data_IF_850249174059
#
_entry.id   IF_850249174059
#
_cell.length_a   1.000
_cell.length_b   1.000
_cell.length_c   1.000
_cell.angle_alpha   90.00
_cell.angle_beta   90.00
_cell.angle_gamma   90.00
#
_symmetry.space_group_name_H-M   'P 1'
#
loop_
_entity.id
_entity.type
_entity.pdbx_description
1 polymer ?
#
# COMPACT_ATOMS: atom_id res chain seq x y z
N UNK A 1 26.05 63.77 0.41
CA UNK A 1 26.24 63.55 -0.84
C UNK A 1 25.09 63.15 -1.34
N UNK A 2 24.36 63.36 -2.37
CA UNK A 2 23.49 62.50 -3.46
C UNK A 2 23.74 61.07 -3.93
N UNK A 3 23.24 60.55 -4.69
CA UNK A 3 23.32 59.76 -6.16
C UNK A 3 22.54 58.59 -5.52
N UNK A 4 21.60 57.61 -6.22
CA UNK A 4 20.35 57.73 -7.37
C UNK A 4 20.87 56.92 -8.37
N UNK A 5 20.71 55.89 -8.31
CA UNK A 5 20.65 55.26 -10.01
C UNK A 5 19.66 54.06 -9.74
N UNK A 6 18.69 53.50 -10.14
CA UNK A 6 17.80 52.48 -10.69
C UNK A 6 17.62 52.77 -12.62
N UNK A 7 17.03 52.43 -13.11
CA UNK A 7 17.03 50.27 -13.34
C UNK A 7 17.68 50.06 -14.72
N UNK A 8 17.34 48.98 -15.36
CA UNK A 8 15.86 47.57 -15.46
C UNK A 8 16.94 46.22 -15.69
N UNK A 9 15.94 44.92 -15.21
CA UNK A 9 16.09 44.46 -15.86
C UNK A 9 16.72 42.57 -15.42
N UNK A 10 16.06 41.65 -14.59
CA UNK A 10 16.71 40.53 -14.56
C UNK A 10 15.47 39.82 -14.12
N UNK A 11 15.05 38.86 -14.96
CA UNK A 11 13.42 38.08 -14.91
C UNK A 11 14.06 37.02 -14.27
N UNK A 12 13.66 37.29 -13.17
CA UNK A 12 13.52 35.48 -11.78
C UNK A 12 12.05 35.13 -11.94
N UNK A 13 11.78 34.31 -13.00
CA UNK A 13 10.93 33.38 -13.06
C UNK A 13 11.00 32.46 -11.91
N UNK A 14 10.25 32.43 -10.19
CA UNK A 14 10.08 32.27 -8.91
C UNK A 14 8.53 31.96 -9.48
N UNK A 15 8.86 30.07 -10.15
CA UNK A 15 7.30 29.24 -9.85
C UNK A 15 6.67 29.25 -8.61
N UNK A 16 5.66 30.34 -9.07
CA UNK A 16 4.87 30.34 -8.24
C UNK A 16 4.03 29.01 -7.61
N UNK A 17 4.32 27.98 -6.90
CA UNK A 17 3.35 26.73 -6.57
C UNK A 17 1.68 27.74 -6.62
N UNK A 18 0.91 27.41 -7.47
CA UNK A 18 -0.89 27.95 -7.62
C UNK A 18 -1.37 26.85 -6.41
N UNK A 19 -2.10 27.80 -5.24
CA UNK A 19 -2.31 26.84 -4.39
C UNK A 19 -3.72 26.12 -4.72
N UNK A 20 -3.43 24.69 -4.37
CA UNK A 20 -4.65 23.64 -5.16
C UNK A 20 -6.15 24.33 -4.61
N UNK A 21 -6.59 24.78 -6.14
CA UNK A 21 -8.03 25.15 -5.54
C UNK A 21 -8.92 24.27 -5.80
N UNK A 22 -9.81 23.95 -4.75
CA UNK A 22 -10.52 23.26 -4.54
C UNK A 22 -11.54 23.54 -5.41
N UNK A 23 -11.85 24.31 -6.61
CA UNK A 23 -12.74 24.62 -7.29
C UNK A 23 -13.87 23.60 -7.34
N UNK A 24 -15.34 23.84 -6.42
CA UNK A 24 -16.61 22.90 -6.46
C UNK A 24 -17.12 22.82 -7.87
N UNK A 25 -17.16 22.14 -8.58
CA UNK A 25 -17.61 21.93 -10.26
C UNK A 25 -18.88 22.62 -10.11
N UNK A 26 -18.60 24.19 -10.62
CA UNK A 26 -19.53 25.03 -11.19
C UNK A 26 -19.93 24.97 -12.42
N UNK A 27 -19.10 23.85 -13.14
CA UNK A 27 -20.09 24.07 -14.51
C UNK A 27 -20.57 22.53 -14.66
N UNK A 28 -21.68 23.00 -15.76
CA UNK A 28 -22.45 21.96 -16.19
C UNK A 28 -22.07 20.37 -17.01
N UNK A 29 -21.02 20.88 -17.74
CA UNK A 29 -19.98 20.59 -18.55
C UNK A 29 -20.04 18.87 -17.70
N UNK A 30 -18.56 19.85 -16.66
CA UNK A 30 -17.69 19.05 -15.77
C UNK A 30 -18.68 17.76 -14.97
N UNK A 31 -19.97 18.35 -14.69
CA UNK A 31 -20.26 17.36 -13.50
C UNK A 31 -20.86 16.21 -14.91
N UNK A 32 -21.47 16.51 -15.63
CA UNK A 32 -21.59 15.55 -16.75
C UNK A 32 -20.92 14.61 -17.18
N UNK A 33 -19.73 14.79 -17.07
CA UNK A 33 -18.33 14.02 -17.40
C UNK A 33 -18.14 13.19 -16.50
N UNK A 34 -18.26 13.58 -15.08
CA UNK A 34 -18.32 13.24 -13.85
C UNK A 34 -19.26 12.04 -13.54
N UNK A 35 -20.15 12.00 -14.44
CA UNK A 35 -21.88 10.81 -14.18
C UNK A 35 -21.24 10.04 -15.56
N UNK A 36 -20.43 10.51 -16.82
CA UNK A 36 -20.30 9.73 -17.87
C UNK A 36 -19.38 8.47 -16.77
N UNK A 37 -18.25 9.41 -16.11
CA UNK A 37 -17.14 8.46 -15.38
C UNK A 37 -17.26 7.94 -14.66
N UNK A 38 -17.90 7.99 -13.62
CA UNK A 38 -18.71 7.23 -12.78
C UNK A 38 -19.81 5.64 -13.48
N UNK A 39 -20.93 6.10 -14.38
CA UNK A 39 -21.17 5.23 -14.72
C UNK A 39 -20.45 4.28 -15.55
N UNK A 40 -19.22 4.20 -16.44
CA UNK A 40 -18.57 3.55 -16.97
C UNK A 40 -17.97 2.81 -15.66
N UNK A 41 -17.62 3.46 -14.93
CA UNK A 41 -16.98 2.55 -13.55
C UNK A 41 -17.97 1.52 -13.15
N UNK A 42 -19.57 2.27 -13.31
CA UNK A 42 -20.19 0.72 -12.36
C UNK A 42 -20.36 -0.38 -13.62
N UNK A 43 -19.92 0.10 -14.76
CA UNK A 43 -20.45 -0.65 -15.92
C UNK A 43 -19.08 -1.43 -15.57
N UNK A 44 -18.30 -1.15 -15.62
CA UNK A 44 -16.65 -1.88 -15.90
C UNK A 44 -16.81 -2.35 -14.33
N UNK A 45 -17.46 -2.55 -13.22
CA UNK A 45 -17.54 -3.50 -11.62
C UNK A 45 -18.73 -4.28 -11.98
N UNK A 46 -20.08 -3.93 -12.86
CA UNK A 46 -20.83 -5.13 -13.20
C UNK A 46 -20.58 -6.27 -13.89
N UNK A 47 -19.27 -5.76 -14.97
CA UNK A 47 -19.21 -6.63 -16.35
C UNK A 47 -17.92 -7.21 -15.62
N UNK A 48 -17.24 -7.18 -14.28
CA UNK A 48 -16.50 -8.03 -13.78
C UNK A 48 -14.93 -7.22 -14.29
N UNK A 49 -15.30 -6.23 -15.00
CA UNK A 49 -13.77 -6.23 -16.10
C UNK A 49 -12.75 -5.03 -15.18
N UNK A 50 -13.74 -4.49 -13.68
CA UNK A 50 -12.80 -4.37 -12.61
C UNK A 50 -12.60 -5.42 -11.79
N UNK A 51 -11.86 -5.78 -11.35
CA UNK A 51 -11.18 -6.94 -10.59
C UNK A 51 -10.07 -6.30 -9.85
N UNK A 52 -10.54 -5.73 -8.35
CA UNK A 52 -9.33 -5.38 -7.39
C UNK A 52 -8.17 -6.45 -6.98
N UNK A 53 -8.75 -7.51 -7.09
CA UNK A 53 -8.27 -9.25 -6.79
C UNK A 53 -8.25 -10.24 -7.67
N UNK A 54 -7.14 -10.46 -8.20
CA UNK A 54 -7.20 -11.24 -9.48
C UNK A 54 -7.91 -12.94 -9.39
N UNK A 55 -7.83 -13.60 -10.47
CA UNK A 55 -8.91 -15.06 -9.82
C UNK A 55 -8.13 -15.97 -9.42
N UNK A 56 -7.04 -15.64 -9.12
CA UNK A 56 -6.16 -16.61 -8.21
C UNK A 56 -5.63 -16.29 -6.88
N UNK A 57 -5.86 -14.87 -6.63
CA UNK A 57 -5.87 -13.44 -5.44
C UNK A 57 -7.29 -13.38 -4.67
N UNK A 58 -7.75 -14.26 -3.51
CA UNK A 58 -8.74 -13.73 -3.00
C UNK A 58 -8.96 -12.59 -2.03
N UNK A 59 -9.89 -11.89 -1.61
CA UNK A 59 -9.60 -11.34 -0.74
C UNK A 59 -9.42 -12.12 0.66
N UNK A 60 -10.12 -13.34 0.74
CA UNK A 60 -9.82 -14.11 1.74
C UNK A 60 -8.26 -14.67 2.04
N UNK A 61 -7.74 -14.85 0.87
CA UNK A 61 -6.17 -15.13 1.23
C UNK A 61 -5.52 -13.85 1.83
N UNK A 62 -5.79 -12.78 0.98
CA UNK A 62 -5.18 -11.37 1.69
C UNK A 62 -5.33 -11.56 3.11
N UNK A 63 -6.87 -11.47 3.44
CA UNK A 63 -7.39 -11.34 5.02
C UNK A 63 -6.07 -12.10 5.86
N UNK A 64 -6.53 -13.46 5.32
CA UNK A 64 -5.68 -14.43 5.96
C UNK A 64 -4.27 -14.25 6.27
N UNK A 65 -3.42 -13.39 5.15
CA UNK A 65 -2.21 -13.45 5.75
C UNK A 65 -1.95 -11.75 6.27
N UNK A 66 -2.98 -10.78 6.46
CA UNK A 66 -3.13 -9.96 7.17
C UNK A 66 -3.39 -10.38 8.85
N UNK A 67 -4.15 -11.45 9.02
CA UNK A 67 -3.91 -12.20 10.20
C UNK A 67 -2.93 -12.75 10.73
N UNK A 68 -2.06 -13.37 9.71
CA UNK A 68 -1.01 -13.85 10.01
C UNK A 68 -0.07 -13.17 10.58
N UNK A 69 0.13 -11.93 10.01
CA UNK A 69 0.70 -10.83 10.36
C UNK A 69 0.66 -9.92 11.58
N UNK A 70 -0.58 -9.54 11.86
CA UNK A 70 -1.31 -9.44 13.29
C UNK A 70 -0.71 -10.40 14.46
N UNK A 71 -1.34 -11.36 13.85
CA UNK A 71 -0.79 -12.79 14.83
C UNK A 71 0.44 -12.78 15.63
N UNK A 72 1.68 -12.53 14.34
CA UNK A 72 3.28 -12.04 14.37
C UNK A 72 3.42 -10.86 15.34
N UNK A 73 2.73 -10.37 14.73
CA UNK A 73 3.21 -9.07 16.15
C UNK A 73 2.76 -8.96 17.24
N UNK A 74 1.47 -9.08 17.69
CA UNK A 74 1.06 -9.41 18.84
C UNK A 74 1.84 -10.01 19.55
N UNK A 75 2.24 -12.04 19.08
CA UNK A 75 3.18 -12.82 19.66
C UNK A 75 4.50 -12.06 19.93
N UNK A 76 5.08 -10.88 19.13
CA UNK A 76 6.39 -10.65 19.31
C UNK A 76 6.33 -9.78 20.40
N UNK A 77 5.15 -8.90 20.55
CA UNK A 77 5.31 -7.59 21.64
C UNK A 77 4.93 -8.50 22.91
N UNK A 78 3.97 -9.42 22.50
CA UNK A 78 3.69 -10.18 23.97
C UNK A 78 5.27 -10.94 24.42
N UNK A 79 5.68 -12.07 23.33
CA UNK A 79 7.18 -12.35 24.17
C UNK A 79 8.23 -11.62 24.30
N UNK A 80 8.12 -10.08 24.10
CA UNK A 80 9.00 -9.26 24.49
C UNK A 80 8.78 -8.92 25.83
N UNK A 81 7.69 -8.79 26.39
CA UNK A 81 7.00 -8.23 27.64
C UNK A 81 7.46 -9.63 28.64
N UNK A 82 7.11 -11.01 28.16
CA UNK A 82 7.64 -12.34 29.14
C UNK A 82 9.15 -12.11 29.54
N UNK A 83 10.20 -11.55 28.49
CA UNK A 83 11.41 -11.57 28.35
C UNK A 83 11.71 -10.44 29.18
N UNK A 84 10.91 -8.96 29.63
CA UNK A 84 11.12 -8.40 30.60
C UNK A 84 11.17 -8.42 31.59
N UNK A 85 10.32 -9.05 32.40
CA UNK A 85 9.84 -10.14 33.39
C UNK A 85 10.54 -10.90 33.62
N UNK A 86 11.70 -11.48 33.20
CA UNK A 86 12.63 -12.57 33.53
C UNK A 86 13.99 -11.92 34.23
N UNK A 87 14.31 -13.01 34.89
CA UNK A 87 15.65 -12.78 35.66
C UNK A 87 17.13 -13.02 34.72
N UNK A 88 17.95 -11.96 34.70
CA UNK A 88 18.53 -11.61 33.62
C UNK A 88 19.68 -12.85 33.36
N UNK A 89 19.73 -14.22 34.00
CA UNK A 89 20.44 -15.25 33.76
C UNK A 89 19.66 -16.20 33.12
N UNK A 90 18.04 -16.12 32.51
CA UNK A 90 17.72 -17.02 32.16
C UNK A 90 17.14 -15.97 30.94
N UNK A 91 17.27 -14.67 30.53
CA UNK A 91 16.65 -14.01 29.46
C UNK A 91 17.44 -14.74 27.98
N UNK A 92 18.49 -14.95 28.09
CA UNK A 92 19.57 -14.99 26.83
C UNK A 92 18.65 -16.66 26.50
N UNK A 93 18.24 -18.03 27.19
CA UNK A 93 17.43 -18.77 26.74
C UNK A 93 16.24 -18.57 26.07
N UNK A 94 15.53 -18.12 27.11
CA UNK A 94 14.37 -17.27 26.79
C UNK A 94 14.41 -16.69 25.25
N UNK A 95 15.13 -15.70 25.23
CA UNK A 95 15.21 -14.90 23.87
C UNK A 95 15.56 -15.82 22.71
N UNK A 96 16.39 -16.63 22.96
CA UNK A 96 16.77 -17.73 21.70
C UNK A 96 15.78 -18.22 21.28
N UNK A 97 14.89 -19.20 22.39
CA UNK A 97 14.00 -20.01 22.21
C UNK A 97 12.68 -19.28 21.69
N UNK A 98 12.63 -17.17 22.07
CA UNK A 98 11.79 -16.98 21.30
C UNK A 98 12.03 -16.87 20.07
N UNK A 99 12.87 -16.51 19.73
CA UNK A 99 13.76 -16.16 18.27
C UNK A 99 13.26 -17.17 17.24
N UNK A 100 13.33 -18.66 17.72
CA UNK A 100 12.93 -19.69 17.03
C UNK A 100 11.65 -20.07 16.48
N UNK A 101 10.96 -19.55 17.82
CA UNK A 101 9.03 -19.34 17.34
C UNK A 101 8.60 -18.21 16.27
N UNK A 102 9.31 -17.24 16.62
CA UNK A 102 9.24 -16.02 15.92
C UNK A 102 10.06 -16.27 14.43
N UNK A 103 10.96 -16.65 13.95
CA UNK A 103 11.42 -17.43 12.48
C UNK A 103 10.64 -18.19 12.20
N UNK A 104 10.33 -19.46 12.58
CA UNK A 104 8.88 -20.04 12.34
C UNK A 104 7.62 -19.80 11.54
N UNK A 105 7.14 -18.72 12.66
CA UNK A 105 5.50 -17.84 11.90
C UNK A 105 6.11 -17.32 10.78
N UNK A 106 7.14 -16.30 10.68
CA UNK A 106 7.43 -16.02 9.96
C UNK A 106 7.95 -16.57 8.31
N UNK A 107 8.30 -17.41 8.36
CA UNK A 107 8.92 -18.59 7.49
C UNK A 107 6.98 -19.32 6.91
N UNK A 108 6.49 -19.41 7.63
CA UNK A 108 4.78 -19.52 7.39
C UNK A 108 4.01 -18.77 6.62
N UNK A 109 4.14 -17.28 7.37
CA UNK A 109 4.07 -16.11 6.76
C UNK A 109 4.54 -15.93 5.51
N UNK A 110 5.70 -16.03 4.93
CA UNK A 110 6.72 -16.11 3.89
C UNK A 110 5.85 -17.00 2.79
N UNK A 111 5.94 -18.00 2.98
CA UNK A 111 4.90 -19.07 2.50
C UNK A 111 3.73 -18.76 1.46
N UNK A 112 2.69 -18.26 2.36
CA UNK A 112 1.45 -17.78 2.67
C UNK A 112 1.44 -16.75 1.33
N UNK A 113 2.27 -15.74 1.46
CA UNK A 113 2.80 -14.37 0.50
C UNK A 113 3.40 -14.50 -0.89
N UNK A 114 4.10 -16.25 -0.73
CA UNK A 114 4.30 -16.44 -1.93
C UNK A 114 3.95 -17.32 -2.77
N UNK A 115 2.55 -17.57 -1.90
CA UNK A 115 1.45 -18.55 -3.06
C UNK A 115 0.32 -17.17 -3.44
N UNK A 116 0.57 -16.07 -3.04
CA UNK A 116 -0.37 -14.81 -3.40
C UNK A 116 0.57 -14.37 -4.60
N UNK A 117 1.75 -14.67 -4.86
CA UNK A 117 2.74 -13.75 -6.12
C UNK A 117 2.41 -15.03 -7.29
N UNK A 118 2.35 -16.41 -6.98
CA UNK A 118 2.14 -17.26 -7.65
C UNK A 118 0.51 -17.35 -8.76
N UNK A 119 -0.19 -16.55 -8.11
CA UNK A 119 -1.58 -16.97 -8.50
C UNK A 119 -1.40 -15.67 -9.80
N UNK A 120 -0.59 -14.38 -9.14
CA UNK A 120 -0.59 -13.28 -10.38
C UNK A 120 -0.11 -13.61 -11.85
N UNK A 121 0.86 -14.65 -11.27
CA UNK A 121 1.96 -15.07 -12.87
C UNK A 121 1.68 -16.09 -13.83
N UNK A 122 0.17 -16.85 -13.33
CA UNK A 122 -0.58 -17.89 -14.07
C UNK A 122 -1.56 -17.60 -14.97
N UNK A 123 -1.88 -16.07 -15.39
CA UNK A 123 -2.87 -15.72 -15.99
C UNK A 123 -2.85 -14.68 -16.78
N UNK A 124 -1.32 -15.12 -17.77
CA UNK A 124 -1.18 -14.82 -19.27
C UNK A 124 -1.56 -15.56 -20.04
N UNK A 125 -2.57 -15.10 -20.56
CA UNK A 125 -3.19 -15.52 -22.17
C UNK A 125 -1.69 -15.67 -22.94
N UNK A 126 -1.23 -17.25 -23.54
CA UNK A 126 -0.74 -17.36 -24.34
C UNK A 126 -1.41 -17.27 -25.68
N UNK A 127 -1.20 -15.71 -26.13
CA UNK A 127 -1.94 -15.35 -27.56
C UNK A 127 -0.88 -16.03 -28.51
N UNK A 128 -0.96 -16.88 -28.73
CA UNK A 128 -0.43 -18.08 -30.07
C UNK A 128 -1.62 -17.80 -31.33
N UNK A 129 -1.59 -16.65 -31.92
CA UNK A 129 -1.63 -16.81 -32.97
C UNK A 129 -2.65 -17.53 -33.82
N UNK A 130 -4.07 -17.00 -34.02
CA UNK A 130 -4.63 -17.29 -35.41
C UNK A 130 -4.71 -16.48 -36.74
#
# INVERSE_FOLDING_TARGET
>A
MKEKNKPPGGEGKGAQSTPIQHSFLTDVSDVQEMERGLLSLLNDFHSGKLQAFGNECSIEQMEHVRGMQEKLARLNLELYGELEELPEDKRKAASDANLDRLLSDLEELNSSIQKLHLADAQDVPNASSS
#
